data_IF_979615506997
#
_entry.id   IF_979615506997
#
_cell.length_a   1.000
_cell.length_b   1.000
_cell.length_c   1.000
_cell.angle_alpha   90.00
_cell.angle_beta   90.00
_cell.angle_gamma   90.00
#
_symmetry.space_group_name_H-M   'P 1'
#
loop_
_entity.id
_entity.type
_entity.pdbx_description
1 polymer ?
#
# COMPACT_ATOMS: atom_id res chain seq x y z
N UNK A 1 35.39 94.15 47.76
CA UNK A 1 34.45 93.82 46.71
C UNK A 1 35.89 93.07 45.68
N UNK A 2 35.70 91.61 45.88
CA UNK A 2 37.16 90.40 45.67
C UNK A 2 36.55 90.13 43.66
N UNK A 3 37.30 90.42 42.90
CA UNK A 3 36.95 90.16 41.75
C UNK A 3 37.21 88.56 41.85
N UNK A 4 36.55 87.85 41.17
CA UNK A 4 36.64 86.41 40.92
C UNK A 4 37.19 86.16 39.78
N UNK A 5 38.71 85.41 39.63
CA UNK A 5 39.43 85.00 38.71
C UNK A 5 39.15 84.15 37.66
N UNK A 6 39.02 85.00 36.52
CA UNK A 6 38.38 84.41 35.07
C UNK A 6 38.63 82.79 34.82
N UNK A 7 40.19 82.57 35.54
CA UNK A 7 40.17 80.88 35.23
C UNK A 7 39.41 80.55 35.89
N UNK A 8 38.64 80.19 37.46
CA UNK A 8 37.76 78.95 37.40
C UNK A 8 36.60 79.00 36.97
N UNK A 9 35.55 79.95 36.54
CA UNK A 9 34.71 80.22 35.29
C UNK A 9 35.10 78.71 33.89
N UNK A 10 36.03 79.30 33.51
CA UNK A 10 36.22 77.89 32.34
C UNK A 10 36.32 76.49 33.11
N UNK A 11 37.24 76.50 33.93
CA UNK A 11 37.40 75.39 34.43
C UNK A 11 36.12 74.07 34.87
N UNK A 12 34.83 74.90 35.37
CA UNK A 12 33.41 74.79 35.74
C UNK A 12 33.37 74.22 34.51
N UNK A 13 32.87 74.91 33.40
CA UNK A 13 32.13 74.73 31.71
C UNK A 13 33.19 73.36 31.80
N UNK A 14 34.36 73.25 31.52
CA UNK A 14 35.07 71.76 30.93
C UNK A 14 34.42 71.09 31.64
N UNK A 15 34.34 71.46 33.28
CA UNK A 15 34.20 69.60 34.13
C UNK A 15 32.56 69.68 33.74
N UNK A 16 31.79 70.66 33.57
CA UNK A 16 30.48 69.95 33.04
C UNK A 16 30.15 69.74 31.56
N UNK A 17 30.89 70.00 30.78
CA UNK A 17 30.50 69.40 29.20
C UNK A 17 31.39 68.16 29.30
N UNK A 18 32.65 67.95 30.41
CA UNK A 18 32.74 66.47 29.66
C UNK A 18 31.78 65.34 30.97
N UNK A 19 31.18 65.58 31.55
CA UNK A 19 30.21 65.33 32.72
C UNK A 19 29.09 65.10 31.44
N UNK A 20 28.41 65.80 30.74
CA UNK A 20 27.59 65.58 29.83
C UNK A 20 27.59 64.87 28.64
N UNK A 21 28.64 64.49 28.26
CA UNK A 21 30.03 63.93 27.27
C UNK A 21 29.57 62.24 27.95
N UNK A 22 30.11 62.10 29.29
CA UNK A 22 29.81 60.69 29.66
C UNK A 22 29.10 60.35 29.98
N UNK A 23 27.89 61.02 30.64
CA UNK A 23 26.42 60.84 30.80
C UNK A 23 26.05 60.61 29.06
N UNK A 24 25.66 61.26 27.91
CA UNK A 24 25.66 61.12 26.90
C UNK A 24 25.81 59.49 26.24
N UNK A 25 27.38 59.52 26.35
CA UNK A 25 27.98 58.34 25.90
C UNK A 25 27.61 57.31 26.73
N UNK A 26 27.61 56.97 28.11
CA UNK A 26 26.72 55.96 29.29
C UNK A 26 25.10 55.34 28.59
N UNK A 27 24.59 56.67 27.83
CA UNK A 27 23.11 56.76 27.50
C UNK A 27 23.30 56.10 26.52
N UNK A 28 23.88 56.28 25.48
CA UNK A 28 23.87 55.98 24.34
C UNK A 28 24.45 54.36 23.93
N UNK A 29 25.67 54.17 24.94
CA UNK A 29 25.60 52.69 24.97
C UNK A 29 24.46 51.64 25.45
N UNK A 30 23.72 52.24 26.70
CA UNK A 30 22.99 51.54 27.04
C UNK A 30 21.50 51.65 26.30
N UNK A 31 21.12 52.37 25.80
CA UNK A 31 20.09 52.38 24.75
C UNK A 31 19.76 51.51 23.58
N UNK A 32 21.46 51.50 23.19
CA UNK A 32 21.82 50.43 21.86
C UNK A 32 21.90 49.35 22.37
N UNK A 33 22.46 48.92 23.87
CA UNK A 33 21.84 47.22 24.37
C UNK A 33 20.15 46.68 24.40
N UNK A 34 19.59 47.86 25.19
CA UNK A 34 18.22 47.38 25.29
C UNK A 34 17.65 47.52 23.69
N UNK A 35 17.90 48.11 22.67
CA UNK A 35 16.91 47.71 21.75
C UNK A 35 17.22 46.91 20.86
N UNK A 36 18.87 46.55 21.25
CA UNK A 36 19.60 44.98 20.43
C UNK A 36 18.82 43.46 21.39
N UNK A 37 18.33 43.72 22.65
CA UNK A 37 18.47 42.73 23.40
C UNK A 37 16.19 42.72 22.63
N UNK A 38 15.71 43.87 23.30
CA UNK A 38 14.18 43.84 22.41
C UNK A 38 14.33 42.91 20.98
N UNK A 39 14.83 43.85 20.32
CA UNK A 39 15.05 43.01 18.24
C UNK A 39 15.69 41.69 18.64
N UNK A 40 16.30 41.23 19.41
CA UNK A 40 16.58 39.80 19.41
C UNK A 40 15.85 39.07 20.18
N UNK A 41 15.17 39.23 21.00
CA UNK A 41 13.83 38.67 21.22
C UNK A 41 12.36 38.57 20.72
N UNK A 42 12.21 39.10 19.76
CA UNK A 42 11.04 39.45 18.62
C UNK A 42 11.66 38.75 17.81
N UNK A 43 13.09 38.32 17.28
CA UNK A 43 13.78 37.61 16.27
C UNK A 43 13.26 36.35 16.58
N UNK A 44 13.48 36.42 18.04
CA UNK A 44 13.91 34.92 18.28
C UNK A 44 11.94 33.65 18.25
N UNK A 45 11.13 34.72 18.88
CA UNK A 45 9.96 34.89 19.13
C UNK A 45 9.18 34.10 17.57
N UNK A 46 9.77 35.10 16.86
CA UNK A 46 9.24 35.11 15.23
C UNK A 46 9.48 33.59 14.68
N UNK A 47 11.34 33.59 15.10
CA UNK A 47 11.50 31.93 14.61
C UNK A 47 10.52 30.73 15.40
N UNK A 48 10.67 30.97 15.90
CA UNK A 48 10.03 30.03 16.82
C UNK A 48 8.37 29.57 16.45
N UNK A 49 7.98 30.75 16.24
CA UNK A 49 6.40 30.69 15.44
C UNK A 49 6.76 30.25 14.01
N UNK A 50 7.13 30.20 13.42
CA UNK A 50 7.65 30.02 12.21
C UNK A 50 8.36 28.72 11.87
N UNK A 51 8.69 28.00 12.72
CA UNK A 51 9.18 26.52 13.40
C UNK A 51 10.44 26.86 12.99
N UNK A 52 11.38 27.55 13.30
CA UNK A 52 12.68 27.43 13.43
C UNK A 52 13.25 27.86 13.94
N UNK A 53 13.24 27.12 15.58
CA UNK A 53 13.45 27.47 16.77
C UNK A 53 14.98 26.69 17.03
N UNK A 54 15.66 26.49 16.29
CA UNK A 54 16.98 25.88 16.10
C UNK A 54 18.09 26.73 15.40
N UNK A 55 17.44 27.72 14.75
CA UNK A 55 18.38 28.92 13.85
C UNK A 55 18.87 29.98 15.26
N UNK A 56 20.27 30.31 15.28
CA UNK A 56 20.77 31.37 16.60
C UNK A 56 20.55 32.47 15.67
N UNK A 57 20.00 33.21 16.36
CA UNK A 57 19.73 34.68 15.92
C UNK A 57 20.89 35.36 16.74
N UNK A 58 21.44 36.88 16.13
CA UNK A 58 21.91 37.52 16.68
C UNK A 58 21.83 38.89 16.38
N UNK A 59 21.62 39.80 17.13
CA UNK A 59 21.81 41.32 16.93
C UNK A 59 22.35 42.29 17.01
N UNK A 60 22.90 43.13 15.80
CA UNK A 60 23.89 44.11 16.04
C UNK A 60 23.41 45.42 15.77
N UNK A 61 23.14 46.39 16.66
CA UNK A 61 22.27 47.53 16.38
C UNK A 61 20.74 47.39 15.87
N UNK A 62 20.76 47.10 14.69
CA UNK A 62 19.45 46.39 13.77
C UNK A 62 19.52 45.60 13.02
N UNK A 63 21.32 44.99 12.54
CA UNK A 63 21.41 44.20 11.86
C UNK A 63 21.41 42.28 12.33
N UNK A 64 20.40 41.36 11.63
CA UNK A 64 19.89 40.13 12.18
C UNK A 64 20.95 39.74 11.52
N UNK A 65 22.16 38.74 12.65
CA UNK A 65 23.30 37.91 11.52
C UNK A 65 22.21 36.20 12.36
N UNK A 66 22.27 35.75 11.29
CA UNK A 66 21.61 34.38 11.29
C UNK A 66 22.50 33.51 10.88
N UNK A 67 22.68 32.36 12.10
CA UNK A 67 23.37 31.22 11.72
C UNK A 67 22.65 30.39 12.16
N UNK A 68 23.00 28.86 11.64
CA UNK A 68 23.11 27.27 11.49
C UNK A 68 22.53 26.55 10.10
N UNK A 69 21.62 25.80 10.03
CA UNK A 69 21.01 24.78 8.95
C UNK A 69 20.03 25.13 8.16
N UNK A 70 19.58 25.43 7.29
CA UNK A 70 18.58 25.01 6.86
C UNK A 70 18.12 24.47 5.79
N UNK A 71 17.12 23.52 5.74
CA UNK A 71 16.81 22.45 4.75
C UNK A 71 16.58 22.54 3.22
N UNK A 72 16.14 24.12 3.11
CA UNK A 72 16.45 24.25 1.08
C UNK A 72 16.61 25.55 1.23
N UNK A 73 16.77 25.95 0.02
CA UNK A 73 17.11 27.48 -0.92
C UNK A 73 15.93 28.12 0.04
N UNK A 74 14.62 27.91 -0.61
CA UNK A 74 13.36 27.83 0.05
C UNK A 74 13.17 28.56 1.57
N UNK A 75 13.58 27.06 2.47
CA UNK A 75 13.57 27.76 3.79
C UNK A 75 14.32 29.00 4.52
N UNK A 76 15.41 29.13 3.44
CA UNK A 76 16.54 30.16 3.67
C UNK A 76 15.69 31.74 3.46
N UNK A 77 14.72 31.53 2.15
CA UNK A 77 14.33 32.79 1.20
C UNK A 77 12.80 32.86 2.64
N UNK A 78 12.25 32.07 3.36
CA UNK A 78 11.12 32.08 4.26
C UNK A 78 11.74 32.50 5.55
N UNK A 79 12.65 32.37 5.92
CA UNK A 79 13.14 32.67 7.68
C UNK A 79 13.70 34.26 6.86
N UNK A 80 14.25 34.46 6.37
CA UNK A 80 14.66 35.77 5.76
C UNK A 80 13.26 36.86 5.52
N UNK A 81 12.66 36.68 4.85
CA UNK A 81 11.28 37.35 4.55
C UNK A 81 10.44 37.54 6.09
N UNK A 82 10.38 36.43 7.22
CA UNK A 82 9.62 35.80 8.57
C UNK A 82 10.59 37.30 9.25
N UNK A 83 11.74 37.61 9.63
CA UNK A 83 12.48 38.65 9.84
C UNK A 83 12.68 39.59 9.47
N UNK A 84 12.54 40.29 8.27
CA UNK A 84 12.43 41.25 7.61
C UNK A 84 11.02 42.22 8.30
N UNK A 85 9.79 41.18 8.83
CA UNK A 85 8.50 41.53 8.85
C UNK A 85 8.68 42.18 10.84
N UNK A 86 9.74 41.43 11.68
CA UNK A 86 9.90 41.90 12.55
C UNK A 86 10.08 43.44 12.68
N UNK A 87 9.00 44.11 13.41
CA UNK A 87 9.40 45.78 13.80
C UNK A 87 11.23 45.87 14.60
N UNK A 88 11.56 46.96 14.23
CA UNK A 88 12.80 47.20 14.47
C UNK A 88 14.35 46.23 13.41
N UNK A 89 14.07 45.60 12.75
CA UNK A 89 15.07 44.87 12.01
C UNK A 89 15.23 45.79 11.23
N UNK A 90 16.30 46.43 10.46
CA UNK A 90 17.08 46.69 9.12
C UNK A 90 17.42 45.94 8.39
N UNK A 91 18.52 45.14 8.91
CA UNK A 91 19.51 44.02 7.85
C UNK A 91 19.19 43.12 8.23
N UNK A 92 19.17 41.78 6.87
CA UNK A 92 19.32 40.56 7.57
C UNK A 92 20.31 39.96 6.49
N UNK A 93 21.21 39.29 7.40
CA UNK A 93 22.91 38.97 7.20
C UNK A 93 22.49 37.22 7.62
N UNK A 94 22.39 36.10 6.31
CA UNK A 94 21.83 35.14 6.27
C UNK A 94 23.31 33.86 6.02
N UNK A 95 24.04 33.60 7.00
CA UNK A 95 24.96 33.10 7.41
C UNK A 95 24.92 31.43 7.27
N UNK A 96 23.38 30.89 7.12
CA UNK A 96 22.54 29.96 6.93
C UNK A 96 23.29 29.01 5.66
N UNK A 97 23.76 27.79 6.21
CA UNK A 97 24.34 26.52 5.26
C UNK A 97 22.68 25.68 5.17
N UNK A 98 22.57 25.62 3.94
CA UNK A 98 21.97 23.93 3.22
C UNK A 98 22.08 22.69 3.56
N UNK A 99 21.71 22.23 4.61
CA UNK A 99 22.28 20.95 5.11
C UNK A 99 22.66 20.10 3.85
N UNK A 100 23.40 19.20 3.63
CA UNK A 100 23.92 18.53 2.67
C UNK A 100 23.31 17.21 2.89
N UNK A 101 21.97 17.04 1.94
CA UNK A 101 21.54 15.34 2.14
C UNK A 101 22.45 13.75 3.01
N UNK A 102 21.92 13.66 4.21
CA UNK A 102 22.48 12.23 3.96
C UNK A 102 21.09 11.13 3.25
N UNK A 103 21.96 10.38 2.13
CA UNK A 103 21.39 9.49 1.30
C UNK A 103 21.21 8.62 1.54
N UNK A 104 20.28 7.32 1.49
CA UNK A 104 18.77 7.97 0.83
C UNK A 104 17.67 8.28 1.78
N UNK A 105 16.90 8.67 1.52
CA UNK A 105 15.54 9.59 2.45
C UNK A 105 14.43 8.62 2.31
N UNK A 106 14.64 7.93 3.66
CA UNK A 106 14.21 6.38 3.26
C UNK A 106 12.55 6.08 4.26
N UNK A 107 11.20 5.45 4.05
CA UNK A 107 11.04 5.31 5.23
C UNK A 107 10.26 4.07 4.90
N UNK A 108 9.96 3.35 5.70
CA UNK A 108 9.84 1.56 5.86
C UNK A 108 8.67 1.53 6.95
N UNK A 109 7.89 0.37 5.95
CA UNK A 109 6.29 0.09 6.34
C UNK A 109 6.41 -1.37 6.82
N UNK A 110 6.73 -1.65 7.79
CA UNK A 110 6.52 -3.08 8.21
C UNK A 110 4.87 -3.80 8.43
N UNK A 111 4.47 -4.74 7.89
CA UNK A 111 3.18 -5.03 8.39
C UNK A 111 3.74 -6.42 8.94
N UNK A 112 3.07 -7.04 10.26
CA UNK A 112 3.07 -8.35 11.07
C UNK A 112 1.21 -8.16 11.14
N UNK A 113 1.01 -9.59 11.41
CA UNK A 113 -0.04 -9.90 11.97
C UNK A 113 -0.71 -9.08 13.27
N UNK A 114 -0.18 -8.49 13.97
CA UNK A 114 -0.82 -7.49 15.30
C UNK A 114 0.05 -6.16 15.27
N UNK A 115 0.81 -5.75 14.30
CA UNK A 115 1.28 -4.64 14.58
C UNK A 115 1.93 -4.17 12.90
N UNK A 116 1.95 -3.11 12.92
CA UNK A 116 2.19 -1.99 11.74
C UNK A 116 3.34 -1.35 12.64
N UNK A 117 4.69 -1.31 11.58
CA UNK A 117 6.18 -0.63 11.98
C UNK A 117 6.24 0.64 11.09
N UNK A 118 6.18 1.80 11.39
CA UNK A 118 6.77 2.85 10.85
C UNK A 118 8.06 3.46 10.97
N UNK A 119 8.99 3.02 10.47
CA UNK A 119 10.09 3.83 10.47
C UNK A 119 10.76 4.62 9.82
N UNK A 120 11.81 5.91 9.99
CA UNK A 120 12.45 6.65 8.84
C UNK A 120 12.23 7.96 8.88
N UNK A 121 12.77 8.62 7.97
CA UNK A 121 12.21 10.06 8.10
C UNK A 121 11.53 10.99 6.95
N UNK A 122 10.69 11.59 8.21
CA UNK A 122 9.47 12.52 7.48
C UNK A 122 10.14 14.15 7.25
N UNK A 123 9.02 14.79 5.84
CA UNK A 123 9.86 15.93 6.11
C UNK A 123 9.50 16.95 7.28
N UNK A 124 8.39 16.87 6.89
CA UNK A 124 7.61 18.18 8.31
C UNK A 124 6.81 17.16 9.49
N UNK A 125 6.22 17.88 10.03
CA UNK A 125 5.02 17.62 11.77
C UNK A 125 3.91 16.94 10.69
N UNK A 126 3.50 17.93 9.47
CA UNK A 126 2.25 17.95 8.64
C UNK A 126 2.24 16.75 8.38
N UNK A 127 2.94 15.75 7.36
CA UNK A 127 3.54 14.90 6.27
C UNK A 127 3.45 13.60 7.62
N UNK A 128 4.08 14.20 8.86
CA UNK A 128 4.10 13.26 9.69
C UNK A 128 2.65 12.13 10.36
N UNK A 129 1.73 13.46 10.71
CA UNK A 129 0.15 13.41 11.21
C UNK A 129 -0.04 12.79 9.85
N UNK A 130 -0.51 12.72 8.27
CA UNK A 130 -0.81 13.06 7.44
C UNK A 130 -0.98 11.17 7.38
N UNK A 131 0.84 10.57 7.22
CA UNK A 131 1.07 9.23 7.69
C UNK A 131 0.42 8.10 8.88
N UNK A 132 0.54 9.16 9.66
CA UNK A 132 -0.32 8.26 11.10
C UNK A 132 -1.97 8.18 10.61
N UNK A 133 -2.17 9.25 10.53
CA UNK A 133 -4.17 9.11 10.05
C UNK A 133 -3.97 7.82 8.88
N UNK A 134 -3.13 7.86 7.48
CA UNK A 134 -3.30 6.74 6.94
C UNK A 134 -3.18 5.71 7.05
N UNK A 135 -2.23 5.34 8.17
CA UNK A 135 -2.08 4.10 8.77
C UNK A 135 -3.20 3.58 9.25
N UNK A 136 -4.10 4.28 11.16
CA UNK A 136 -4.81 4.35 11.29
C UNK A 136 -6.04 3.76 10.48
N UNK A 137 -6.49 4.49 9.40
CA UNK A 137 -7.61 4.24 8.44
C UNK A 137 -7.37 2.86 7.57
N UNK A 138 -6.26 2.62 7.06
CA UNK A 138 -5.89 1.43 6.63
C UNK A 138 -6.02 0.25 7.71
N UNK A 139 -5.55 0.37 8.87
CA UNK A 139 -5.49 -0.64 9.74
C UNK A 139 -5.34 -0.65 11.31
N UNK A 140 -7.47 -0.45 11.10
CA UNK A 140 -8.05 -0.57 12.42
C UNK A 140 -7.74 -1.53 12.83
N UNK A 141 -7.25 -1.25 14.57
CA UNK A 141 -7.26 -2.46 15.63
C UNK A 141 -5.71 -3.03 15.44
N UNK A 142 -4.89 -2.70 14.55
CA UNK A 142 -3.51 -2.79 14.69
C UNK A 142 -2.32 -2.37 15.35
N UNK A 143 -1.81 -2.56 16.09
CA UNK A 143 -0.83 -1.43 16.86
C UNK A 143 -0.09 -1.24 16.23
N UNK A 144 0.25 0.10 16.08
CA UNK A 144 0.97 0.60 15.40
C UNK A 144 2.27 1.86 15.94
N UNK A 145 3.76 1.15 15.73
CA UNK A 145 4.66 1.50 16.43
C UNK A 145 5.39 2.18 15.13
N UNK A 146 5.66 3.50 16.05
CA UNK A 146 6.18 4.72 14.83
C UNK A 146 7.55 5.02 15.62
N UNK A 147 8.72 4.79 14.70
CA UNK A 147 9.54 5.94 14.68
C UNK A 147 10.03 6.23 13.63
N UNK A 148 9.32 7.67 13.76
CA UNK A 148 9.68 8.92 12.19
C UNK A 148 10.36 9.65 13.16
N UNK A 149 11.17 9.85 12.59
CA UNK A 149 12.06 11.28 12.77
C UNK A 149 12.30 12.65 11.58
N UNK A 150 11.82 13.92 12.06
CA UNK A 150 11.40 15.18 11.35
C UNK A 150 12.97 15.09 10.37
N UNK A 151 13.22 15.25 9.33
CA UNK A 151 14.40 15.07 8.44
C UNK A 151 13.92 16.04 7.36
N UNK A 152 14.08 17.48 7.37
CA UNK A 152 13.48 18.70 6.62
C UNK A 152 14.51 18.17 5.44
N UNK A 153 13.77 18.27 4.28
CA UNK A 153 15.12 18.20 3.11
C UNK A 153 14.31 17.54 1.83
N UNK A 154 13.19 17.48 1.69
CA UNK A 154 12.53 16.85 0.71
C UNK A 154 11.64 18.05 -0.41
N UNK A 155 12.16 18.32 -1.44
CA UNK A 155 11.73 19.13 -2.84
C UNK A 155 10.31 18.72 -2.86
N UNK A 156 10.10 17.20 -2.96
CA UNK A 156 9.10 16.54 -3.38
C UNK A 156 7.92 15.62 -2.61
N UNK A 157 7.63 16.54 -1.65
CA UNK A 157 7.22 16.18 -0.49
C UNK A 157 5.56 15.68 -1.22
N UNK A 158 4.75 16.18 -1.65
CA UNK A 158 3.44 15.45 -2.08
C UNK A 158 3.81 14.54 -2.91
N UNK A 159 4.58 14.24 -3.83
CA UNK A 159 4.76 12.99 -4.26
C UNK A 159 5.25 12.25 -3.83
N UNK A 160 6.32 11.98 -3.08
CA UNK A 160 7.07 11.48 -1.90
C UNK A 160 5.41 10.53 -0.84
N UNK A 161 4.63 11.47 -0.30
CA UNK A 161 3.87 11.65 0.12
C UNK A 161 2.80 10.74 -0.78
N UNK A 162 2.10 11.04 -1.88
CA UNK A 162 1.43 9.65 -2.43
C UNK A 162 1.61 8.46 -2.68
N UNK A 163 3.39 8.18 -2.97
CA UNK A 163 3.83 7.04 -2.74
C UNK A 163 3.64 5.89 -1.21
N UNK A 164 3.84 7.05 -0.16
CA UNK A 164 3.49 6.37 1.01
C UNK A 164 2.32 6.11 1.06
N UNK A 165 1.10 7.03 0.56
CA UNK A 165 0.00 6.22 0.83
C UNK A 165 -0.41 5.39 0.17
N UNK A 166 0.32 5.44 -1.12
CA UNK A 166 0.05 3.97 -2.37
C UNK A 166 0.73 2.50 -1.68
N UNK A 167 1.68 2.79 -0.80
CA UNK A 167 2.58 1.67 0.02
C UNK A 167 1.97 1.29 0.74
N UNK A 168 1.17 2.19 1.95
CA UNK A 168 0.02 1.78 2.89
C UNK A 168 -1.00 1.33 1.99
N UNK A 169 -2.01 1.72 1.32
CA UNK A 169 -3.20 1.06 0.48
C UNK A 169 -2.63 -0.43 0.31
N UNK A 170 -1.88 -0.78 0.07
CA UNK A 170 -1.09 -2.41 -0.64
C UNK A 170 -1.23 -2.69 0.51
N UNK A 171 -0.15 -2.72 1.44
CA UNK A 171 0.02 -3.34 2.52
C UNK A 171 -1.32 -3.60 3.03
N UNK A 172 -2.74 -3.11 3.04
CA UNK A 172 -3.66 -3.53 3.70
C UNK A 172 -3.91 -4.69 3.41
N UNK A 173 -3.15 -5.69 1.81
CA UNK A 173 -3.70 -6.33 1.24
C UNK A 173 -3.03 -7.66 1.80
N UNK A 174 -1.84 -7.22 1.94
CA UNK A 174 -0.82 -8.29 2.69
C UNK A 174 -1.08 -8.88 4.43
N UNK A 175 -0.96 -9.91 4.62
CA UNK A 175 -0.85 -10.49 6.06
C UNK A 175 0.32 -10.55 6.50
N UNK A 176 1.37 -10.47 5.98
CA UNK A 176 2.76 -9.65 6.30
C UNK A 176 3.34 -9.73 5.16
N UNK A 177 4.46 -8.26 5.25
CA UNK A 177 4.76 -8.00 4.35
C UNK A 177 5.82 -6.48 5.06
N UNK A 178 6.25 -5.84 3.88
CA UNK A 178 7.77 -4.60 4.06
C UNK A 178 7.30 -4.31 2.93
N UNK A 179 6.88 -2.71 3.04
CA UNK A 179 7.76 -1.92 2.20
C UNK A 179 8.72 -0.58 2.20
N UNK A 180 9.73 -0.33 1.47
CA UNK A 180 10.43 0.70 1.59
C UNK A 180 9.96 1.76 0.73
N UNK A 181 10.23 3.06 0.86
CA UNK A 181 10.01 4.10 0.03
C UNK A 181 11.40 4.57 0.22
N UNK A 182 12.35 4.93 -1.07
CA UNK A 182 13.35 5.63 -0.93
C UNK A 182 13.29 6.75 -1.95
N UNK A 183 13.71 7.74 -1.52
CA UNK A 183 12.74 9.01 -2.41
C UNK A 183 11.62 8.35 -3.07
N UNK A 184 11.96 8.54 -4.52
CA UNK A 184 10.33 8.00 -5.01
C UNK A 184 10.62 6.49 -5.66
N UNK A 185 11.26 5.62 -5.07
CA UNK A 185 11.65 4.33 -5.35
C UNK A 185 10.90 3.71 -4.58
N UNK A 186 9.83 3.07 -5.19
CA UNK A 186 9.73 1.59 -4.29
C UNK A 186 9.55 0.59 -4.28
N UNK A 187 10.05 -0.80 -3.10
CA UNK A 187 10.08 -2.01 -2.82
C UNK A 187 9.06 -2.39 -2.10
N UNK A 188 8.36 -3.31 -2.38
CA UNK A 188 7.59 -4.30 -1.60
C UNK A 188 7.76 -5.25 -1.80
N UNK A 189 7.52 -6.55 -0.70
CA UNK A 189 7.46 -7.23 -0.73
C UNK A 189 6.54 -7.86 0.41
N UNK A 190 5.93 -9.33 0.23
CA UNK A 190 4.55 -9.76 1.61
C UNK A 190 3.79 -10.84 0.87
N UNK A 191 3.04 -11.07 1.39
CA UNK A 191 2.16 -12.39 1.33
C UNK A 191 0.73 -12.26 1.51
N UNK A 192 0.29 -12.06 0.24
CA UNK A 192 -1.40 -11.83 0.50
C UNK A 192 -1.98 -12.60 1.15
N UNK A 193 -3.04 -11.82 1.97
CA UNK A 193 -3.90 -12.08 2.85
C UNK A 193 -4.99 -13.06 3.12
N UNK A 194 -5.11 -13.13 1.17
CA UNK A 194 -6.82 -14.11 1.02
C UNK A 194 -6.27 -14.14 -0.55
N UNK A 195 -6.97 -15.30 -0.87
CA UNK A 195 -6.84 -15.76 -2.52
C UNK A 195 -7.05 -14.56 -3.39
N UNK A 196 -7.87 -13.71 -3.29
CA UNK A 196 -8.02 -12.71 -4.26
C UNK A 196 -7.01 -11.82 -4.22
N UNK A 197 -6.38 -11.25 -2.89
CA UNK A 197 -5.89 -10.52 -2.53
C UNK A 197 -4.34 -10.39 -3.39
N UNK A 198 -4.01 -11.75 -4.15
CA UNK A 198 -2.40 -11.86 -4.54
C UNK A 198 -2.90 -11.10 -6.05
N UNK A 199 -3.55 -11.43 -7.02
CA UNK A 199 -4.28 -10.72 -8.11
C UNK A 199 -4.17 -9.33 -8.33
N UNK A 200 -5.26 -9.00 -6.88
CA UNK A 200 -5.34 -7.01 -6.95
C UNK A 200 -4.34 -6.69 -6.25
N UNK A 201 -3.17 -7.43 -5.74
CA UNK A 201 -1.78 -6.85 -5.36
C UNK A 201 -1.17 -6.73 -7.06
N UNK A 202 -0.90 -7.40 -8.07
CA UNK A 202 -0.20 -7.66 -9.17
C UNK A 202 -0.86 -6.36 -9.64
N UNK A 203 -2.11 -6.52 -10.09
CA UNK A 203 -3.12 -5.15 -10.81
C UNK A 203 -3.25 -3.74 -10.02
N UNK A 204 -2.91 -3.60 -8.90
CA UNK A 204 -2.68 -2.47 -8.23
C UNK A 204 -1.01 -1.94 -8.42
N UNK A 205 -0.12 -2.73 -8.45
CA UNK A 205 1.54 -2.45 -9.02
C UNK A 205 1.53 -2.01 -10.45
N UNK A 206 0.71 -2.58 -11.26
CA UNK A 206 1.25 -2.33 -12.91
C UNK A 206 -0.04 -1.21 -13.28
N UNK A 207 -1.35 -0.81 -12.59
CA UNK A 207 -2.07 -0.12 -13.77
C UNK A 207 -2.73 0.86 -12.24
N UNK A 208 -2.55 1.04 -11.06
CA UNK A 208 -2.44 2.09 -9.97
C UNK A 208 -1.40 2.30 -9.93
N UNK A 209 0.01 2.41 -10.35
CA UNK A 209 1.19 3.04 -9.35
C UNK A 209 1.01 3.96 -9.88
N UNK A 210 1.02 5.56 -8.73
CA UNK A 210 1.08 6.64 -9.27
C UNK A 210 2.32 7.65 -9.75
N UNK A 211 2.32 7.78 -10.96
CA UNK A 211 3.28 8.21 -11.98
C UNK A 211 4.69 9.09 -11.75
N UNK A 212 4.62 9.30 -10.24
CA UNK A 212 5.68 10.18 -9.46
C UNK A 212 6.40 9.08 -9.12
N UNK A 213 5.95 7.58 -9.00
CA UNK A 213 7.11 6.14 -7.92
C UNK A 213 7.28 5.26 -9.22
N UNK A 214 8.56 5.34 -8.81
CA UNK A 214 9.34 4.22 -9.32
C UNK A 214 9.22 2.77 -8.97
N UNK A 215 9.01 1.68 -8.80
CA UNK A 215 8.47 0.45 -8.59
C UNK A 215 10.14 -0.46 -8.85
N UNK A 216 11.06 -0.46 -7.85
CA UNK A 216 12.43 -1.25 -8.28
C UNK A 216 12.20 -2.29 -8.09
N UNK A 217 11.63 -3.26 -6.81
CA UNK A 217 11.17 -4.18 -6.88
C UNK A 217 9.91 -4.58 -6.14
N UNK A 218 9.29 -5.44 -6.52
CA UNK A 218 7.96 -6.26 -6.28
C UNK A 218 8.04 -8.22 -6.18
N UNK A 219 7.72 -8.03 -4.44
CA UNK A 219 8.28 -9.56 -4.38
C UNK A 219 6.46 -9.72 -3.67
N UNK A 220 5.42 -9.86 -4.66
CA UNK A 220 4.40 -10.78 -3.52
C UNK A 220 4.30 -12.43 -3.56
N UNK A 221 3.89 -13.40 -2.64
CA UNK A 221 3.49 -14.39 -2.62
C UNK A 221 2.44 -14.52 -2.39
N UNK A 222 1.90 -15.81 -3.11
CA UNK A 222 0.38 -16.24 -3.17
C UNK A 222 -0.15 -16.62 -1.14
N UNK A 223 -1.47 -16.36 -1.03
CA UNK A 223 -2.10 -16.70 0.22
C UNK A 223 -1.20 -18.66 0.66
N UNK A 224 -1.43 -18.93 1.24
CA UNK A 224 -1.96 -20.21 1.76
C UNK A 224 -3.00 -21.05 2.07
N UNK A 225 -3.73 -21.76 1.02
CA UNK A 225 -4.75 -22.36 1.47
C UNK A 225 -4.77 -23.38 1.89
N UNK A 226 -5.48 -24.06 3.01
CA UNK A 226 -5.47 -24.84 3.44
C UNK A 226 -7.67 -25.09 4.05
N UNK A 227 -7.74 -26.13 3.69
CA UNK A 227 -7.63 -27.00 2.85
C UNK A 227 -7.30 -26.67 1.37
N UNK A 228 -6.34 -27.01 0.60
CA UNK A 228 -6.20 -26.88 -1.02
C UNK A 228 -7.02 -27.87 -1.51
N UNK A 229 -8.35 -26.95 -2.36
CA UNK A 229 -9.15 -27.58 -2.74
C UNK A 229 -9.23 -27.11 -4.23
N UNK A 230 -9.64 -28.01 -5.21
CA UNK A 230 -9.49 -27.63 -6.65
C UNK A 230 -11.09 -28.32 -6.82
N UNK A 231 -11.68 -27.71 -7.84
CA UNK A 231 -12.94 -28.58 -8.57
C UNK A 231 -13.35 -27.65 -9.73
N UNK A 232 -13.53 -29.18 -10.93
CA UNK A 232 -14.04 -28.79 -12.00
C UNK A 232 -15.12 -30.01 -12.40
N UNK A 233 -16.36 -28.70 -12.75
CA UNK A 233 -17.88 -29.22 -13.01
C UNK A 233 -18.00 -28.61 -14.28
N UNK A 234 -19.74 -29.80 -14.48
CA UNK A 234 -20.30 -29.39 -15.65
C UNK A 234 -21.72 -29.35 -15.37
N UNK A 235 -22.18 -27.98 -15.69
CA UNK A 235 -23.59 -27.79 -15.67
C UNK A 235 -24.09 -27.26 -16.59
N UNK A 236 -25.14 -27.97 -17.26
CA UNK A 236 -25.47 -27.93 -18.69
C UNK A 236 -24.48 -27.61 -20.01
N UNK A 237 -24.35 -26.98 -20.15
CA UNK A 237 -23.32 -26.21 -21.63
C UNK A 237 -21.81 -25.27 -20.97
N UNK A 238 -21.98 -25.29 -19.85
CA UNK A 238 -20.71 -25.24 -18.96
C UNK A 238 -19.91 -25.59 -17.98
N UNK A 239 -18.87 -25.57 -17.87
CA UNK A 239 -17.60 -26.03 -17.04
C UNK A 239 -16.94 -25.07 -16.49
N UNK A 240 -17.06 -24.80 -15.20
CA UNK A 240 -16.53 -24.49 -13.84
C UNK A 240 -15.64 -25.16 -13.43
N UNK A 241 -14.17 -24.34 -13.67
CA UNK A 241 -12.96 -24.34 -12.75
C UNK A 241 -12.96 -23.85 -11.34
N UNK A 242 -13.04 -23.68 -10.23
CA UNK A 242 -13.27 -23.46 -9.18
C UNK A 242 -11.80 -23.38 -7.92
N UNK A 243 -11.92 -22.81 -7.22
CA UNK A 243 -10.75 -23.45 -6.13
C UNK A 243 -9.64 -22.75 -5.90
N UNK A 244 -9.04 -23.57 -5.89
CA UNK A 244 -7.22 -22.93 -5.90
C UNK A 244 -6.29 -23.57 -7.31
N UNK A 245 -5.55 -23.25 -7.28
CA UNK A 245 -4.62 -23.50 -8.04
C UNK A 245 -2.94 -22.67 -7.81
N UNK A 246 -1.57 -23.53 -8.24
CA UNK A 246 -0.85 -22.84 -7.59
C UNK A 246 -0.13 -21.99 -8.11
N UNK A 247 -0.12 -21.80 -9.49
CA UNK A 247 0.27 -20.62 -10.30
C UNK A 247 -0.55 -20.37 -11.24
N UNK A 248 -0.01 -18.95 -12.60
CA UNK A 248 -0.83 -18.67 -13.54
C UNK A 248 -0.77 -19.84 -14.56
N UNK A 249 0.55 -20.75 -14.93
CA UNK A 249 0.54 -21.31 -15.77
C UNK A 249 -0.55 -22.57 -15.67
N UNK A 250 -0.71 -22.97 -14.44
CA UNK A 250 -1.68 -23.98 -13.93
C UNK A 250 -3.14 -23.35 -14.45
N UNK A 251 -3.34 -22.18 -14.28
CA UNK A 251 -4.85 -21.42 -14.34
C UNK A 251 -5.30 -21.65 -16.70
N UNK A 252 -3.68 -21.09 -16.74
CA UNK A 252 -4.03 -21.39 -18.43
C UNK A 252 -4.07 -22.97 -18.94
N UNK A 253 -3.45 -23.06 -18.13
CA UNK A 253 -3.31 -24.96 -18.68
C UNK A 253 -4.42 -26.03 -18.38
N UNK A 254 -5.19 -25.62 -17.13
CA UNK A 254 -6.59 -26.03 -17.49
C UNK A 254 -7.58 -25.72 -18.21
N UNK A 255 -7.74 -24.05 -18.14
CA UNK A 255 -8.50 -23.46 -18.66
C UNK A 255 -8.79 -23.98 -20.00
N UNK A 256 -7.35 -23.89 -20.94
CA UNK A 256 -7.25 -24.53 -22.26
C UNK A 256 -7.29 -25.81 -22.88
N UNK A 257 -7.30 -27.18 -21.26
CA UNK A 257 -7.50 -28.51 -21.09
C UNK A 257 -8.93 -28.70 -21.43
N UNK A 258 -9.68 -27.44 -20.53
CA UNK A 258 -10.84 -27.25 -20.51
C UNK A 258 -11.90 -26.96 -22.26
N UNK A 259 -11.16 -25.95 -22.46
CA UNK A 259 -11.87 -26.06 -23.98
C UNK A 259 -11.83 -26.40 -25.09
N UNK A 260 -10.49 -27.47 -24.72
CA UNK A 260 -10.14 -28.56 -25.92
C UNK A 260 -11.02 -29.83 -25.82
N UNK A 261 -11.55 -30.64 -24.32
CA UNK A 261 -12.49 -31.19 -24.13
C UNK A 261 -13.77 -31.25 -24.19
N UNK A 262 -14.10 -29.59 -24.47
CA UNK A 262 -15.31 -29.61 -24.41
C UNK A 262 -15.91 -28.23 -25.17
N UNK A 263 -15.62 -28.33 -26.70
CA UNK A 263 -15.58 -27.37 -27.61
C UNK A 263 -16.97 -26.51 -27.87
N UNK A 264 -18.05 -26.96 -27.15
CA UNK A 264 -19.30 -26.41 -27.15
C UNK A 264 -19.58 -25.80 -25.85
N UNK A 265 -19.07 -25.78 -24.97
CA UNK A 265 -19.00 -25.28 -23.46
C UNK A 265 -18.67 -24.05 -23.51
N UNK A 266 -19.54 -23.05 -22.64
CA UNK A 266 -19.01 -22.13 -21.54
C UNK A 266 -18.16 -22.61 -20.66
N UNK A 267 -16.80 -21.84 -20.91
CA UNK A 267 -15.57 -21.91 -20.04
C UNK A 267 -15.51 -20.87 -19.01
N UNK A 268 -15.90 -21.33 -17.49
CA UNK A 268 -15.78 -20.06 -16.56
C UNK A 268 -15.15 -20.49 -15.67
N UNK A 269 -14.36 -19.78 -15.72
CA UNK A 269 -12.44 -19.53 -14.92
C UNK A 269 -13.03 -18.82 -13.18
N UNK A 270 -13.13 -19.61 -12.46
CA UNK A 270 -13.21 -19.14 -11.28
C UNK A 270 -11.95 -19.42 -9.70
N UNK A 271 -10.90 -19.91 -10.30
CA UNK A 271 -9.92 -20.27 -9.79
C UNK A 271 -9.31 -19.35 -9.04
N UNK A 272 -8.81 -19.32 -8.10
CA UNK A 272 -7.37 -18.23 -7.26
C UNK A 272 -6.07 -18.78 -6.99
N UNK A 273 -4.99 -18.14 -7.43
CA UNK A 273 -4.20 -18.57 -7.19
C UNK A 273 -3.60 -18.69 -5.65
N UNK A 274 -3.35 -19.85 -4.74
CA UNK A 274 -2.57 -20.00 -3.94
C UNK A 274 -1.43 -21.17 -3.81
N UNK A 275 -0.78 -21.20 -2.17
CA UNK A 275 -0.13 -22.66 -2.64
C UNK A 275 -0.40 -23.05 -1.07
N UNK A 276 -0.14 -24.70 -1.28
CA UNK A 276 -0.37 -25.60 -0.75
C UNK A 276 -1.19 -27.09 -1.67
N UNK A 277 -0.80 -26.45 -2.18
CA UNK A 277 -1.06 -27.59 -3.60
C UNK A 277 -0.74 -28.97 -3.08
N UNK A 278 -0.86 -30.08 -3.13
CA UNK A 278 -0.70 -31.72 -3.33
C UNK A 278 0.57 -31.98 -4.43
N UNK A 279 1.41 -32.59 -3.94
CA UNK A 279 2.48 -32.73 -4.77
C UNK A 279 2.27 -33.24 -6.55
N UNK A 280 1.26 -34.13 -6.52
CA UNK A 280 0.59 -34.86 -7.33
C UNK A 280 -0.49 -34.04 -7.94
N UNK A 281 -0.42 -32.89 -8.17
CA UNK A 281 -1.58 -31.81 -7.98
C UNK A 281 -1.84 -31.54 -9.73
N UNK A 282 -1.15 -31.52 -10.52
CA UNK A 282 -0.79 -31.86 -11.99
C UNK A 282 -1.51 -32.15 -12.53
N UNK A 283 -1.07 -34.31 -12.09
CA UNK A 283 -1.56 -35.30 -12.81
C UNK A 283 -2.88 -35.63 -12.61
N UNK A 284 -3.15 -34.82 -11.19
CA UNK A 284 -4.74 -35.23 -10.58
C UNK A 284 -5.76 -34.06 -11.23
N UNK A 285 -4.97 -32.86 -11.52
CA UNK A 285 -6.14 -31.86 -11.91
C UNK A 285 -6.52 -32.47 -13.87
N UNK A 286 -5.70 -32.70 -14.53
CA UNK A 286 -5.56 -33.59 -15.81
C UNK A 286 -6.44 -34.65 -15.85
N UNK A 287 -6.40 -35.71 -14.85
CA UNK A 287 -7.11 -36.54 -14.84
C UNK A 287 -8.76 -36.26 -14.15
N UNK A 288 -8.69 -35.07 -13.52
CA UNK A 288 -10.40 -34.52 -13.55
C UNK A 288 -11.02 -34.09 -14.80
N UNK A 289 -10.34 -33.22 -15.21
CA UNK A 289 -10.77 -32.75 -16.60
C UNK A 289 -11.25 -34.22 -17.62
N UNK A 290 -10.80 -34.53 -17.55
CA UNK A 290 -10.50 -36.33 -18.06
C UNK A 290 -11.67 -36.61 -17.94
N UNK A 291 -12.07 -36.95 -16.74
CA UNK A 291 -12.98 -37.74 -15.94
C UNK A 291 -14.28 -36.73 -16.14
N UNK A 292 -13.97 -35.86 -15.63
CA UNK A 292 -15.33 -34.84 -16.30
C UNK A 292 -15.85 -35.11 -17.70
N UNK A 293 -15.55 -35.30 -18.52
CA UNK A 293 -15.93 -35.34 -19.93
C UNK A 293 -16.31 -36.54 -20.05
N UNK A 294 -16.19 -38.18 -18.96
CA UNK A 294 -17.10 -38.85 -19.05
C UNK A 294 -19.00 -38.80 -18.52
N UNK A 295 -18.99 -37.34 -18.08
CA UNK A 295 -20.01 -36.89 -17.21
C UNK A 295 -21.18 -36.13 -18.37
N UNK A 296 -22.41 -36.45 -18.49
CA UNK A 296 -23.07 -35.83 -19.01
C UNK A 296 -23.24 -34.21 -18.03
N UNK A 297 -23.24 -34.56 -16.94
CA UNK A 297 -23.20 -33.33 -15.64
C UNK A 297 -23.07 -34.05 -14.53
N UNK A 298 -22.34 -33.14 -13.73
CA UNK A 298 -21.64 -33.65 -12.55
C UNK A 298 -20.46 -32.62 -11.73
N UNK A 299 -19.24 -32.92 -11.38
CA UNK A 299 -18.42 -32.34 -10.90
C UNK A 299 -17.26 -33.53 -10.39
N UNK A 300 -15.58 -33.17 -10.38
CA UNK A 300 -15.02 -33.81 -9.81
C UNK A 300 -14.00 -32.66 -8.73
N UNK A 301 -14.07 -33.06 -7.97
CA UNK A 301 -13.19 -31.96 -6.54
C UNK A 301 -11.87 -33.14 -6.10
N UNK A 302 -11.06 -32.13 -6.56
CA UNK A 302 -9.79 -32.39 -6.09
C UNK A 302 -9.64 -31.40 -4.66
N UNK A 303 -9.37 -32.89 -3.21
CA UNK A 303 -8.73 -32.16 -2.46
C UNK A 303 -7.43 -32.51 -1.79
N UNK A 304 -6.75 -32.42 -0.58
CA UNK A 304 -5.41 -32.73 -0.32
C UNK A 304 -5.18 -34.04 -0.64
N UNK A 305 -5.99 -35.00 0.02
CA UNK A 305 -5.39 -36.43 -0.18
C UNK A 305 -6.53 -37.13 -0.62
N UNK A 306 -7.83 -36.56 -1.24
CA UNK A 306 -8.90 -37.70 -1.23
C UNK A 306 -9.32 -36.54 -3.33
N UNK A 307 -10.06 -37.38 -3.85
CA UNK A 307 -10.59 -37.37 -4.90
C UNK A 307 -12.11 -37.46 -5.10
N UNK A 308 -12.93 -36.79 -5.16
CA UNK A 308 -14.23 -37.19 -5.40
C UNK A 308 -14.33 -37.19 -6.94
N UNK A 309 -15.95 -37.61 -7.27
CA UNK A 309 -16.64 -37.81 -8.80
C UNK A 309 -17.50 -37.81 -8.81
N UNK A 310 -18.66 -36.65 -9.01
CA UNK A 310 -19.89 -36.98 -8.46
C UNK A 310 -20.14 -36.73 -9.44
N UNK A 311 -21.70 -37.33 -10.24
CA UNK A 311 -22.73 -36.69 -11.59
C UNK A 311 -23.06 -37.93 -11.86
N UNK A 312 -23.81 -37.90 -13.42
CA UNK A 312 -24.53 -38.64 -14.31
C UNK A 312 -23.62 -38.72 -15.15
N UNK A 313 -23.41 -40.35 -15.84
CA UNK A 313 -22.18 -40.28 -16.88
C UNK A 313 -23.18 -40.08 -18.11
N UNK A 314 -22.30 -40.04 -19.19
CA UNK A 314 -22.95 -39.66 -20.57
C UNK A 314 -23.15 -41.32 -21.32
N UNK A 315 -23.29 -42.03 -20.68
CA UNK A 315 -23.21 -43.27 -21.09
C UNK A 315 -22.76 -44.76 -20.29
N UNK A 316 -23.30 -46.18 -20.24
CA UNK A 316 -22.53 -47.27 -19.24
C UNK A 316 -20.81 -47.16 -19.59
N UNK A 317 -20.87 -47.15 -21.14
CA UNK A 317 -18.89 -47.13 -21.02
C UNK A 317 -18.58 -46.35 -20.26
N UNK A 318 -19.01 -44.48 -20.32
CA UNK A 318 -18.58 -44.26 -19.51
C UNK A 318 -18.39 -43.65 -18.17
N UNK A 319 -19.40 -44.48 -17.72
CA UNK A 319 -19.44 -44.92 -16.51
C UNK A 319 -18.20 -46.18 -15.79
N UNK A 320 -17.87 -46.87 -16.63
CA UNK A 320 -16.84 -47.99 -16.50
C UNK A 320 -15.45 -47.44 -17.12
N UNK A 321 -15.54 -46.42 -17.87
CA UNK A 321 -14.40 -45.93 -17.81
C UNK A 321 -13.87 -44.77 -16.76
N UNK A 322 -14.91 -44.30 -15.96
CA UNK A 322 -14.61 -43.35 -14.47
C UNK A 322 -14.02 -44.44 -13.30
N UNK A 323 -14.67 -45.58 -13.42
CA UNK A 323 -14.83 -46.78 -12.33
C UNK A 323 -12.71 -47.05 -12.71
N UNK A 324 -12.38 -47.40 -13.73
CA UNK A 324 -11.18 -47.30 -14.32
C UNK A 324 -10.14 -46.73 -14.21
N UNK A 325 -10.53 -45.64 -13.81
CA UNK A 325 -9.78 -44.23 -13.54
C UNK A 325 -8.67 -44.89 -12.48
N UNK A 326 -9.58 -45.84 -11.09
CA UNK A 326 -8.89 -45.99 -9.74
C UNK A 326 -7.87 -45.91 -10.14
N UNK A 327 -6.98 -46.52 -11.06
CA UNK A 327 -5.94 -47.26 -10.49
C UNK A 327 -4.71 -46.27 -11.16
N UNK A 328 -5.50 -44.97 -12.33
CA UNK A 328 -4.54 -43.78 -12.65
C UNK A 328 -4.18 -43.42 -11.75
N UNK A 329 -5.22 -42.88 -10.64
CA UNK A 329 -4.98 -41.52 -9.94
C UNK A 329 -3.32 -41.55 -9.14
N UNK A 330 -2.38 -40.65 -9.12
CA UNK A 330 -1.67 -40.58 -8.43
C UNK A 330 -1.57 -41.03 -6.79
N UNK A 331 -0.70 -41.55 -6.36
CA UNK A 331 -0.45 -42.73 -5.51
C UNK A 331 -0.95 -42.10 -3.83
N UNK A 332 -1.06 -40.64 -3.90
CA UNK A 332 -1.30 -40.10 -2.72
C UNK A 332 -2.56 -39.00 -2.83
N UNK A 333 -3.51 -40.00 -3.68
CA UNK A 333 -4.95 -39.44 -3.68
C UNK A 333 -6.00 -40.71 -3.38
N UNK A 334 -6.73 -41.04 -1.84
CA UNK A 334 -7.90 -41.98 -2.28
C UNK A 334 -8.95 -41.69 -3.33
N UNK A 335 -9.28 -42.21 -4.14
CA UNK A 335 -10.68 -42.31 -5.08
C UNK A 335 -11.96 -42.57 -4.92
N UNK A 336 -12.46 -41.74 -4.85
CA UNK A 336 -14.28 -41.84 -4.60
C UNK A 336 -15.04 -41.74 -5.45
N UNK A 337 -15.84 -42.21 -6.02
CA UNK A 337 -17.18 -41.87 -7.23
C UNK A 337 -18.53 -42.41 -6.98
N UNK A 338 -19.13 -41.84 -7.06
CA UNK A 338 -20.81 -41.74 -6.95
C UNK A 338 -21.64 -41.13 -8.37
N UNK A 339 -20.86 -42.00 -8.88
CA UNK A 339 -21.64 -42.05 -10.72
C UNK A 339 -22.85 -42.42 -11.11
N UNK A 340 -24.36 -41.96 -11.66
CA UNK A 340 -25.29 -42.56 -11.96
C UNK A 340 -25.43 -42.72 -13.20
N UNK A 341 -26.21 -43.35 -13.96
CA UNK A 341 -26.70 -43.53 -15.28
C UNK A 341 -27.80 -42.83 -15.23
N UNK A 342 -28.10 -42.15 -16.41
CA UNK A 342 -28.94 -41.37 -16.92
C UNK A 342 -30.19 -42.70 -17.41
N UNK A 343 -31.41 -42.19 -16.33
CA UNK A 343 -31.99 -43.14 -16.38
C UNK A 343 -33.02 -42.32 -17.60
N UNK A 344 -33.09 -43.31 -19.28
CA UNK A 344 -34.24 -42.75 -20.31
C UNK A 344 -35.56 -42.57 -19.46
N UNK A 345 -35.59 -41.34 -19.60
CA UNK A 345 -37.87 -41.60 -19.62
C UNK A 345 -38.27 -42.43 -19.67
N UNK A 346 -39.41 -43.01 -18.96
CA UNK A 346 -40.13 -44.46 -19.51
C UNK A 346 -40.07 -44.31 -21.05
N UNK A 347 -40.11 -45.34 -21.93
CA UNK A 347 -40.41 -45.64 -23.16
C UNK A 347 -41.99 -45.41 -23.31
N UNK A 348 -42.03 -44.70 -24.50
CA UNK A 348 -43.82 -44.09 -24.91
C UNK A 348 -44.42 -45.22 -25.67
N UNK A 349 -44.98 -46.04 -24.73
CA UNK A 349 -45.55 -47.41 -25.61
C UNK A 349 -46.14 -46.45 -26.63
N UNK A 350 -45.67 -47.54 -27.86
CA UNK A 350 -46.51 -46.88 -28.92
C UNK A 350 -48.36 -46.97 -29.34
N UNK A 351 -48.52 -46.07 -29.29
CA UNK A 351 -50.09 -45.62 -29.59
C UNK A 351 -50.37 -46.72 -30.47
N UNK A 352 -51.11 -47.58 -30.18
CA UNK A 352 -52.09 -48.90 -31.04
C UNK A 352 -52.99 -48.15 -31.71
N UNK A 353 -52.68 -47.86 -32.92
CA UNK A 353 -53.49 -47.34 -33.91
C UNK A 353 -55.36 -48.18 -34.11
N UNK A 354 -55.84 -47.48 -33.73
CA UNK A 354 -57.51 -47.77 -33.69
C UNK A 354 -57.47 -48.11 -34.99
N UNK A 355 -58.07 -49.34 -35.11
CA UNK A 355 -58.99 -50.00 -36.42
C UNK A 355 -59.76 -49.61 -36.56
N UNK A 356 -59.95 -48.79 -37.52
CA UNK A 356 -61.40 -48.57 -38.73
C UNK A 356 -61.79 -49.72 -38.56
N UNK A 357 -63.53 -49.87 -38.29
CA UNK A 357 -64.56 -51.18 -38.61
C UNK A 357 -65.78 -50.28 -38.19
N UNK A 358 -66.29 -49.99 -38.81
CA UNK A 358 -67.72 -50.61 -39.42
C UNK A 358 -68.90 -50.25 -38.53
N UNK A 359 -69.89 -49.11 -39.56
CA UNK A 359 -70.92 -49.16 -39.15
C UNK A 359 -71.79 -50.61 -39.00
N UNK A 360 -73.17 -50.66 -38.50
CA UNK A 360 -74.09 -51.13 -38.79
C UNK A 360 -75.58 -50.77 -37.86
N UNK A 361 -76.80 -50.42 -38.68
CA UNK A 361 -77.45 -49.71 -38.09
C UNK A 361 -78.99 -50.11 -37.68
N UNK A 362 -80.04 -49.53 -37.11
CA UNK A 362 -81.19 -50.07 -36.48
C UNK A 362 -81.41 -50.97 -35.70
N UNK A 363 -82.44 -51.40 -34.52
CA UNK A 363 -83.62 -50.66 -34.66
C UNK A 363 -84.22 -50.96 -32.97
N UNK A 364 -85.19 -50.91 -32.73
CA UNK A 364 -86.60 -50.76 -32.28
C UNK A 364 -86.68 -49.82 -31.08
#
# INVERSE_FOLDING_TARGET
>A
MKARSPGVRRRVWIIGFVSLAVIAGVAVLSARAAIEAEIQSRAAEKLVEAGYSWLDVAVTGRDVVLKGAVFSEHDKDRVEAALREVWGVGNVESQLQVAVREEPYTISMTRSDDELKLRGSVPNEEARKTIIGLANANFPGLDISTKLKIDPNMAETERWLTGVGFALSQLKHVSSGRSVLADTDLSFEGRAAKPGAYEALITAFEEETPQSISVRQMRVQPPKAEPFTWTVQLEGDRVILAGYVPNDDAKIWMTSLAERLFPNADIVDQTFIAKGEPDDWWDAAELAVQALNHLRSGSVTLGPSEVTVEGVAKSLDAQRAISALKDAWPSGFDFKASVRLSQQGPAERPRRKASTAHTWPVQL
#
